data_IF_735834971678
#
_entry.id   IF_735834971678
#
_cell.length_a   1.000
_cell.length_b   1.000
_cell.length_c   1.000
_cell.angle_alpha   90.00
_cell.angle_beta   90.00
_cell.angle_gamma   90.00
#
_symmetry.space_group_name_H-M   'P 1'
#
loop_
_entity.id
_entity.type
_entity.pdbx_description
1 polymer ?
#
# COMPACT_ATOMS: atom_id res chain seq x y z
N UNK A 5 -5.79 -13.34 28.02
CA UNK A 5 -7.20 -13.20 28.37
C UNK A 5 -8.02 -12.71 27.17
N UNK A 6 -7.33 -12.14 26.19
CA UNK A 6 -7.97 -11.76 24.94
C UNK A 6 -8.32 -12.99 24.11
N UNK A 7 -7.66 -14.10 24.42
CA UNK A 7 -7.81 -15.34 23.66
C UNK A 7 -9.08 -16.09 24.04
N UNK A 8 -9.41 -16.10 25.33
CA UNK A 8 -10.55 -16.87 25.82
C UNK A 8 -11.87 -16.12 25.62
N UNK A 9 -11.85 -14.80 25.78
CA UNK A 9 -13.05 -14.00 25.66
C UNK A 9 -13.54 -13.86 24.22
N UNK A 10 -12.75 -14.36 23.28
CA UNK A 10 -13.14 -14.36 21.87
C UNK A 10 -12.59 -15.59 21.14
N UNK A 11 -13.13 -16.77 21.44
CA UNK A 11 -12.62 -18.02 20.85
C UNK A 11 -12.84 -18.09 19.35
N UNK A 12 -13.96 -17.54 18.90
CA UNK A 12 -14.40 -17.66 17.52
C UNK A 12 -13.56 -16.82 16.55
N UNK A 13 -12.91 -15.78 17.07
CA UNK A 13 -12.26 -14.79 16.23
C UNK A 13 -10.80 -15.11 15.89
N UNK A 14 -10.13 -15.84 16.77
CA UNK A 14 -8.73 -16.18 16.55
C UNK A 14 -8.59 -17.47 15.75
N UNK A 15 -7.69 -17.46 14.76
CA UNK A 15 -7.47 -18.63 13.90
C UNK A 15 -6.98 -19.83 14.69
N UNK A 16 -6.39 -19.57 15.86
CA UNK A 16 -5.83 -20.64 16.69
C UNK A 16 -6.92 -21.48 17.34
N UNK A 17 -8.04 -20.85 17.68
CA UNK A 17 -9.13 -21.52 18.38
C UNK A 17 -10.40 -21.58 17.54
N UNK A 18 -10.59 -20.59 16.68
CA UNK A 18 -11.83 -20.44 15.93
C UNK A 18 -11.88 -21.23 14.63
N UNK A 19 -10.92 -22.12 14.43
CA UNK A 19 -10.90 -22.97 13.26
C UNK A 19 -10.79 -22.22 11.94
N UNK A 20 -11.22 -22.86 10.87
CA UNK A 20 -11.11 -22.30 9.53
C UNK A 20 -12.11 -21.16 9.32
N UNK A 21 -11.73 -20.20 8.47
CA UNK A 21 -12.56 -19.04 8.20
C UNK A 21 -13.56 -19.25 7.08
N UNK A 22 -14.58 -18.40 7.04
CA UNK A 22 -15.65 -18.51 6.03
C UNK A 22 -16.62 -17.35 6.12
N UNK A 23 -16.49 -16.39 5.21
CA UNK A 23 -17.37 -15.22 5.17
C UNK A 23 -18.83 -15.64 4.98
N UNK A 24 -19.57 -15.70 6.08
CA UNK A 24 -20.95 -16.18 6.05
C UNK A 24 -21.89 -15.21 5.33
N UNK A 25 -21.54 -13.93 5.33
CA UNK A 25 -22.37 -12.91 4.70
C UNK A 25 -22.05 -12.76 3.21
N UNK A 26 -21.03 -13.50 2.74
CA UNK A 26 -20.60 -13.40 1.36
C UNK A 26 -21.09 -14.56 0.49
N UNK A 27 -21.65 -14.23 -0.66
CA UNK A 27 -22.10 -15.25 -1.61
C UNK A 27 -20.91 -15.83 -2.36
N UNK A 28 -21.05 -17.06 -2.89
CA UNK A 28 -19.96 -17.64 -3.69
C UNK A 28 -19.60 -16.77 -4.88
N UNK A 29 -18.33 -16.76 -5.26
CA UNK A 29 -17.85 -15.86 -6.30
C UNK A 29 -17.88 -16.50 -7.68
N UNK A 30 -18.37 -15.72 -8.65
CA UNK A 30 -18.28 -16.08 -10.06
C UNK A 30 -17.15 -15.28 -10.68
N UNK A 31 -16.33 -15.95 -11.48
CA UNK A 31 -15.13 -15.35 -12.07
C UNK A 31 -15.32 -15.15 -13.58
N UNK A 32 -15.59 -13.90 -14.01
CA UNK A 32 -15.75 -13.66 -15.44
C UNK A 32 -14.45 -13.87 -16.22
N UNK A 33 -14.56 -14.43 -17.42
CA UNK A 33 -13.41 -14.64 -18.28
C UNK A 33 -13.42 -13.66 -19.45
N UNK A 34 -12.30 -13.57 -20.15
CA UNK A 34 -12.23 -12.74 -21.35
C UNK A 34 -13.03 -13.40 -22.47
N UNK A 35 -13.49 -12.59 -23.41
CA UNK A 35 -14.36 -13.08 -24.48
C UNK A 35 -13.66 -14.10 -25.35
N UNK A 36 -12.37 -13.89 -25.59
CA UNK A 36 -11.60 -14.73 -26.51
C UNK A 36 -10.88 -15.87 -25.80
N UNK A 37 -11.17 -16.08 -24.53
CA UNK A 37 -10.48 -17.10 -23.74
C UNK A 37 -11.02 -18.50 -24.00
N UNK A 38 -10.17 -19.48 -23.73
CA UNK A 38 -10.48 -20.88 -23.97
C UNK A 38 -9.72 -21.70 -22.93
N UNK A 39 -10.30 -22.82 -22.46
CA UNK A 39 -9.58 -23.65 -21.49
C UNK A 39 -8.16 -24.01 -21.90
N UNK A 40 -7.24 -23.93 -20.94
CA UNK A 40 -5.84 -24.28 -21.17
C UNK A 40 -5.46 -25.39 -20.20
N UNK A 41 -4.98 -26.51 -20.74
CA UNK A 41 -4.56 -27.63 -19.92
C UNK A 41 -3.05 -27.83 -20.02
N UNK A 42 -2.36 -27.45 -18.96
CA UNK A 42 -0.90 -27.55 -18.90
C UNK A 42 -0.50 -28.85 -18.23
N UNK A 43 0.37 -29.62 -18.89
CA UNK A 43 0.87 -30.88 -18.35
C UNK A 43 1.43 -30.67 -16.96
N UNK A 44 1.31 -31.70 -16.11
CA UNK A 44 1.77 -31.59 -14.73
C UNK A 44 3.29 -31.76 -14.64
N UNK A 45 3.91 -30.93 -13.80
CA UNK A 45 5.35 -31.02 -13.55
C UNK A 45 5.68 -32.36 -12.89
N UNK A 46 6.60 -33.14 -13.49
CA UNK A 46 6.93 -34.44 -12.89
C UNK A 46 7.55 -34.29 -11.52
N UNK A 47 6.71 -34.19 -10.50
CA UNK A 47 7.15 -33.81 -9.17
C UNK A 47 8.11 -34.82 -8.56
N UNK A 48 9.06 -34.30 -7.79
CA UNK A 48 9.96 -35.12 -6.98
C UNK A 48 9.15 -35.95 -5.99
N UNK A 49 9.79 -36.90 -5.34
CA UNK A 49 9.12 -37.67 -4.30
C UNK A 49 9.33 -36.99 -2.95
N UNK A 50 10.51 -36.40 -2.77
CA UNK A 50 10.82 -35.67 -1.54
C UNK A 50 9.83 -34.53 -1.35
N UNK A 51 9.40 -33.94 -2.45
CA UNK A 51 8.42 -32.85 -2.43
C UNK A 51 7.01 -33.39 -2.33
N UNK A 52 6.73 -34.43 -3.10
CA UNK A 52 5.40 -35.00 -3.19
C UNK A 52 4.92 -35.58 -1.85
N UNK A 53 5.85 -35.79 -0.92
CA UNK A 53 5.54 -36.41 0.36
C UNK A 53 5.38 -35.37 1.45
N UNK A 54 6.02 -34.21 1.24
CA UNK A 54 5.88 -33.08 2.15
C UNK A 54 4.66 -32.26 1.78
N UNK A 55 4.34 -32.25 0.49
CA UNK A 55 3.16 -31.55 -0.01
C UNK A 55 1.87 -32.29 0.37
N UNK A 56 1.97 -33.60 0.53
CA UNK A 56 0.79 -34.45 0.65
C UNK A 56 -0.14 -34.10 1.81
N UNK A 57 0.40 -33.92 3.03
CA UNK A 57 -0.49 -33.63 4.15
C UNK A 57 -1.22 -32.29 4.01
N UNK A 58 -0.56 -31.31 3.41
CA UNK A 58 -1.19 -30.02 3.15
C UNK A 58 -2.41 -30.21 2.26
N UNK A 59 -2.25 -31.05 1.24
CA UNK A 59 -3.35 -31.33 0.30
C UNK A 59 -4.46 -32.12 0.99
N UNK A 60 -4.07 -33.11 1.79
CA UNK A 60 -5.04 -33.92 2.51
C UNK A 60 -5.85 -33.06 3.48
N UNK A 61 -5.17 -32.15 4.17
CA UNK A 61 -5.81 -31.28 5.14
C UNK A 61 -6.82 -30.35 4.46
N UNK A 62 -6.55 -29.99 3.21
CA UNK A 62 -7.45 -29.15 2.44
C UNK A 62 -8.64 -29.95 1.92
N UNK A 63 -8.43 -31.24 1.69
CA UNK A 63 -9.52 -32.12 1.28
C UNK A 63 -10.47 -32.34 2.46
N UNK A 64 -9.89 -32.51 3.64
CA UNK A 64 -10.68 -32.71 4.85
C UNK A 64 -11.50 -31.48 5.16
N UNK A 65 -10.95 -30.30 4.90
CA UNK A 65 -11.65 -29.04 5.10
C UNK A 65 -12.60 -28.74 3.95
N UNK A 66 -12.60 -29.60 2.94
CA UNK A 66 -13.49 -29.44 1.80
C UNK A 66 -13.10 -28.29 0.88
N UNK A 67 -11.95 -27.68 1.15
CA UNK A 67 -11.50 -26.54 0.36
C UNK A 67 -10.99 -27.02 -1.01
N UNK A 68 -10.35 -28.17 -1.01
CA UNK A 68 -10.02 -28.87 -2.26
C UNK A 68 -11.05 -29.96 -2.49
N UNK A 69 -11.47 -30.11 -3.75
CA UNK A 69 -12.41 -31.17 -4.09
C UNK A 69 -12.06 -31.82 -5.43
N UNK A 70 -12.32 -33.13 -5.56
CA UNK A 70 -12.12 -33.82 -6.84
C UNK A 70 -12.96 -33.20 -7.94
N UNK A 71 -12.51 -33.33 -9.18
CA UNK A 71 -13.25 -32.81 -10.31
C UNK A 71 -12.74 -33.37 -11.63
N UNK A 72 -13.22 -32.78 -12.72
CA UNK A 72 -12.76 -33.12 -14.05
C UNK A 72 -12.98 -31.90 -14.94
N UNK A 73 -11.87 -31.21 -15.26
CA UNK A 73 -11.94 -29.93 -15.94
C UNK A 73 -11.08 -29.90 -17.19
N UNK A 74 -11.48 -29.08 -18.18
CA UNK A 74 -10.63 -28.86 -19.37
C UNK A 74 -9.43 -27.96 -19.03
N UNK A 75 -9.45 -27.39 -17.83
CA UNK A 75 -8.35 -26.55 -17.35
C UNK A 75 -7.37 -27.36 -16.52
N UNK A 76 -6.10 -26.95 -16.53
CA UNK A 76 -5.10 -27.55 -15.67
C UNK A 76 -3.84 -26.69 -15.62
N UNK A 77 -3.33 -26.49 -14.41
CA UNK A 77 -2.13 -25.69 -14.21
C UNK A 77 -1.16 -26.39 -13.26
N UNK A 78 0.14 -26.02 -13.35
CA UNK A 78 1.16 -26.74 -12.60
C UNK A 78 1.06 -26.55 -11.10
N UNK A 79 1.35 -27.61 -10.34
CA UNK A 79 1.46 -27.52 -8.89
C UNK A 79 2.93 -27.70 -8.51
N UNK A 80 3.60 -26.59 -8.22
CA UNK A 80 5.03 -26.60 -7.93
C UNK A 80 5.30 -26.67 -6.43
N UNK A 81 6.33 -27.45 -6.03
CA UNK A 81 6.78 -27.38 -4.62
C UNK A 81 7.70 -26.19 -4.40
N UNK A 82 7.76 -25.70 -3.17
CA UNK A 82 8.53 -24.49 -2.88
C UNK A 82 9.19 -24.57 -1.50
N UNK A 83 10.52 -24.49 -1.50
CA UNK A 83 11.29 -24.39 -0.27
C UNK A 83 10.99 -25.53 0.70
N UNK A 87 15.49 -25.24 5.54
CA UNK A 87 14.52 -26.18 6.11
C UNK A 87 14.05 -27.17 5.05
N UNK A 88 13.27 -28.16 5.48
CA UNK A 88 12.75 -29.19 4.58
C UNK A 88 11.23 -29.14 4.46
N UNK A 89 10.67 -27.93 4.59
CA UNK A 89 9.23 -27.76 4.52
C UNK A 89 8.77 -27.41 3.11
N UNK A 90 8.21 -28.40 2.42
CA UNK A 90 7.64 -28.18 1.08
C UNK A 90 6.19 -27.73 1.17
N UNK A 91 5.89 -26.60 0.54
CA UNK A 91 4.52 -26.11 0.45
C UNK A 91 4.06 -26.05 -1.02
N UNK A 92 2.80 -26.41 -1.30
CA UNK A 92 2.33 -26.34 -2.70
C UNK A 92 2.12 -24.91 -3.18
N UNK A 93 2.50 -24.64 -4.42
CA UNK A 93 2.21 -23.36 -5.05
C UNK A 93 1.83 -23.57 -6.50
N UNK A 94 0.66 -23.06 -6.87
CA UNK A 94 0.08 -23.30 -8.18
C UNK A 94 0.36 -22.14 -9.13
N UNK A 95 0.92 -22.46 -10.30
CA UNK A 95 1.30 -21.44 -11.27
C UNK A 95 0.09 -21.02 -12.10
N UNK A 96 -0.66 -20.05 -11.58
CA UNK A 96 -1.89 -19.58 -12.23
C UNK A 96 -1.63 -18.45 -13.21
N UNK A 97 -0.44 -18.45 -13.82
CA UNK A 97 -0.09 -17.42 -14.77
C UNK A 97 -0.98 -17.49 -16.01
N UNK A 98 -0.99 -18.64 -16.66
CA UNK A 98 -1.76 -18.82 -17.89
C UNK A 98 -3.27 -18.67 -17.64
N UNK A 99 -3.69 -18.87 -16.40
CA UNK A 99 -5.09 -18.62 -16.03
C UNK A 99 -5.35 -17.13 -15.91
N UNK A 100 -4.52 -16.45 -15.11
CA UNK A 100 -4.64 -15.02 -14.89
C UNK A 100 -4.75 -14.23 -16.20
N UNK A 101 -4.07 -14.72 -17.24
CA UNK A 101 -4.10 -14.06 -18.55
C UNK A 101 -5.47 -14.15 -19.19
N UNK A 102 -6.25 -15.17 -18.81
CA UNK A 102 -7.53 -15.44 -19.43
C UNK A 102 -8.71 -14.89 -18.63
N UNK A 103 -8.43 -14.28 -17.48
CA UNK A 103 -9.47 -13.72 -16.62
C UNK A 103 -9.66 -12.23 -16.89
N UNK A 104 -10.88 -11.75 -16.74
CA UNK A 104 -11.21 -10.35 -16.94
C UNK A 104 -10.57 -9.51 -15.83
N UNK A 105 -9.92 -8.42 -16.22
CA UNK A 105 -9.32 -7.51 -15.24
C UNK A 105 -10.39 -6.73 -14.49
N UNK A 106 -10.06 -6.27 -13.29
CA UNK A 106 -10.97 -5.49 -12.48
C UNK A 106 -10.26 -4.24 -11.96
N UNK A 107 -11.05 -3.22 -11.60
CA UNK A 107 -10.48 -1.96 -11.13
C UNK A 107 -9.82 -2.15 -9.76
N UNK A 108 -8.54 -1.79 -9.64
CA UNK A 108 -7.90 -1.92 -8.33
C UNK A 108 -8.38 -0.83 -7.36
N UNK A 109 -9.31 -1.19 -6.49
CA UNK A 109 -9.88 -0.24 -5.54
C UNK A 109 -9.06 -0.20 -4.25
N UNK A 110 -7.97 -0.96 -4.21
CA UNK A 110 -7.11 -0.99 -3.03
C UNK A 110 -6.28 0.30 -2.93
N UNK A 111 -6.45 1.05 -1.81
CA UNK A 111 -5.58 2.21 -1.61
C UNK A 111 -4.24 1.78 -1.04
N UNK A 112 -3.16 2.14 -1.73
CA UNK A 112 -1.79 1.84 -1.29
C UNK A 112 -1.59 2.34 0.13
N UNK A 113 -0.77 1.62 0.93
CA UNK A 113 -0.58 1.86 2.37
C UNK A 113 -0.53 3.34 2.79
N UNK A 114 0.22 4.16 2.06
CA UNK A 114 0.41 5.55 2.46
C UNK A 114 -0.90 6.33 2.49
N UNK A 115 -1.58 6.38 1.36
CA UNK A 115 -2.83 7.12 1.26
C UNK A 115 -3.85 6.62 2.29
N UNK A 116 -3.71 5.35 2.69
CA UNK A 116 -4.55 4.80 3.74
C UNK A 116 -4.17 5.40 5.09
N UNK A 117 -2.90 5.30 5.45
CA UNK A 117 -2.43 5.86 6.73
C UNK A 117 -2.70 7.36 6.79
N UNK A 118 -2.68 8.03 5.65
CA UNK A 118 -2.92 9.46 5.58
C UNK A 118 -4.29 9.84 6.14
N UNK A 119 -5.21 8.88 6.14
CA UNK A 119 -6.57 9.11 6.63
C UNK A 119 -6.73 8.91 8.13
N UNK A 120 -5.61 8.88 8.84
CA UNK A 120 -5.58 8.66 10.28
C UNK A 120 -5.31 9.97 11.02
N UNK A 121 -6.21 10.38 11.93
CA UNK A 121 -5.96 11.62 12.67
C UNK A 121 -5.03 11.45 13.87
N UNK A 122 -4.37 12.53 14.32
CA UNK A 122 -3.47 12.45 15.48
C UNK A 122 -4.21 12.31 16.80
N UNK A 123 -5.49 12.68 16.83
CA UNK A 123 -6.26 12.68 18.07
C UNK A 123 -6.62 11.28 18.54
N UNK A 124 -6.32 10.28 17.72
CA UNK A 124 -6.56 8.87 18.08
C UNK A 124 -5.24 8.12 18.20
N UNK A 125 -4.66 8.14 19.39
CA UNK A 125 -3.33 7.61 19.60
C UNK A 125 -3.32 6.26 20.31
N UNK A 126 -4.46 5.55 20.29
CA UNK A 126 -4.51 4.20 20.85
C UNK A 126 -4.87 3.18 19.78
N UNK A 127 -3.90 2.32 19.46
CA UNK A 127 -3.97 1.48 18.27
C UNK A 127 -4.14 -0.01 18.58
N UNK A 128 -4.90 -0.68 17.72
CA UNK A 128 -4.94 -2.14 17.69
C UNK A 128 -4.85 -2.66 16.26
N UNK A 129 -3.76 -3.33 15.94
CA UNK A 129 -3.54 -3.88 14.61
C UNK A 129 -3.84 -5.38 14.58
N UNK A 130 -4.57 -5.81 13.54
CA UNK A 130 -4.87 -7.22 13.35
C UNK A 130 -4.61 -7.61 11.90
N UNK A 131 -4.27 -8.89 11.69
CA UNK A 131 -4.21 -9.42 10.33
C UNK A 131 -5.00 -10.72 10.30
N UNK A 132 -5.65 -10.99 9.16
CA UNK A 132 -6.51 -12.15 9.03
C UNK A 132 -5.76 -13.34 8.45
N UNK A 133 -5.84 -14.48 9.13
CA UNK A 133 -5.21 -15.72 8.70
C UNK A 133 -6.03 -16.40 7.60
N UNK A 134 -5.35 -16.79 6.53
CA UNK A 134 -6.01 -17.44 5.39
C UNK A 134 -7.19 -16.62 4.88
N UNK A 135 -6.92 -15.34 4.63
CA UNK A 135 -7.97 -14.38 4.27
C UNK A 135 -8.78 -14.83 3.06
N UNK A 136 -8.11 -15.07 1.94
CA UNK A 136 -8.78 -15.38 0.69
C UNK A 136 -9.66 -16.63 0.78
N UNK A 137 -9.25 -17.60 1.60
CA UNK A 137 -10.02 -18.84 1.73
C UNK A 137 -11.37 -18.61 2.41
N UNK A 138 -11.51 -17.49 3.11
CA UNK A 138 -12.78 -17.18 3.77
C UNK A 138 -13.87 -16.93 2.74
N UNK A 139 -13.47 -16.66 1.50
CA UNK A 139 -14.42 -16.42 0.41
C UNK A 139 -14.60 -17.67 -0.45
N UNK A 140 -15.86 -18.02 -0.69
CA UNK A 140 -16.19 -19.23 -1.43
C UNK A 140 -16.13 -19.00 -2.93
N UNK A 141 -15.96 -20.08 -3.67
CA UNK A 141 -15.85 -20.04 -5.12
C UNK A 141 -17.05 -20.77 -5.73
N UNK A 142 -17.85 -20.06 -6.51
CA UNK A 142 -19.06 -20.60 -7.09
C UNK A 142 -18.74 -21.77 -8.02
N UNK A 143 -19.57 -22.84 -7.99
CA UNK A 143 -19.25 -24.05 -8.79
C UNK A 143 -19.07 -23.80 -10.28
N UNK A 144 -19.55 -22.66 -10.77
CA UNK A 144 -19.36 -22.30 -12.17
C UNK A 144 -17.88 -22.15 -12.48
N UNK A 145 -17.16 -21.48 -11.59
CA UNK A 145 -15.79 -21.06 -11.86
C UNK A 145 -14.75 -21.86 -11.10
N UNK A 146 -15.17 -22.91 -10.39
CA UNK A 146 -14.24 -23.82 -9.75
C UNK A 146 -13.34 -24.53 -10.78
N UNK A 147 -13.95 -25.08 -11.85
CA UNK A 147 -13.16 -25.82 -12.85
C UNK A 147 -12.00 -25.02 -13.42
N UNK A 148 -12.06 -23.70 -13.22
CA UNK A 148 -11.01 -22.79 -13.68
C UNK A 148 -9.67 -23.10 -13.03
N UNK A 149 -9.71 -23.47 -11.74
CA UNK A 149 -8.49 -23.61 -10.98
C UNK A 149 -8.15 -25.07 -10.72
N UNK A 150 -8.54 -25.93 -11.64
CA UNK A 150 -8.22 -27.34 -11.54
C UNK A 150 -6.72 -27.53 -11.69
N UNK A 151 -6.18 -28.49 -10.95
CA UNK A 151 -4.81 -28.93 -11.15
C UNK A 151 -4.78 -30.45 -11.04
N UNK A 152 -3.67 -31.05 -11.44
CA UNK A 152 -3.53 -32.50 -11.42
C UNK A 152 -2.74 -32.92 -10.19
N UNK A 153 -3.26 -33.93 -9.49
CA UNK A 153 -2.56 -34.53 -8.36
C UNK A 153 -2.40 -36.02 -8.58
N UNK A 154 -1.18 -36.50 -8.39
CA UNK A 154 -0.89 -37.93 -8.47
C UNK A 154 -0.18 -38.35 -7.19
N UNK A 155 -0.11 -39.64 -6.94
CA UNK A 155 0.79 -40.18 -5.94
C UNK A 155 1.27 -41.55 -6.43
N UNK A 156 2.38 -41.58 -7.19
CA UNK A 156 2.91 -42.81 -7.80
C UNK A 156 2.99 -43.99 -6.83
N UNK A 157 2.99 -43.68 -5.53
CA UNK A 157 2.94 -44.71 -4.52
C UNK A 157 1.50 -45.17 -4.27
N UNK A 158 0.59 -44.77 -5.16
CA UNK A 158 -0.83 -45.09 -5.01
C UNK A 158 -1.53 -45.27 -6.36
N UNK A 159 -1.02 -44.61 -7.41
CA UNK A 159 -1.64 -44.65 -8.71
C UNK A 159 -2.93 -43.84 -8.72
N UNK A 160 -2.82 -42.56 -8.37
CA UNK A 160 -3.96 -41.68 -8.14
C UNK A 160 -3.88 -40.44 -9.04
N UNK A 161 -3.78 -40.63 -10.35
CA UNK A 161 -3.65 -39.50 -11.26
C UNK A 161 -4.99 -38.85 -11.56
N UNK A 162 -5.52 -38.11 -10.60
CA UNK A 162 -6.80 -37.43 -10.76
C UNK A 162 -6.63 -35.92 -10.77
N UNK A 163 -7.77 -35.22 -10.79
CA UNK A 163 -7.79 -33.77 -10.70
C UNK A 163 -8.39 -33.32 -9.37
N UNK A 164 -7.98 -32.12 -8.94
CA UNK A 164 -8.59 -31.45 -7.79
C UNK A 164 -8.80 -29.99 -8.14
N UNK A 165 -9.75 -29.34 -7.46
CA UNK A 165 -9.91 -27.91 -7.63
C UNK A 165 -10.40 -27.24 -6.35
N UNK A 166 -10.44 -25.91 -6.39
CA UNK A 166 -10.69 -25.10 -5.21
C UNK A 166 -12.14 -24.69 -5.07
N UNK A 167 -12.65 -24.75 -3.85
CA UNK A 167 -14.01 -24.31 -3.54
C UNK A 167 -13.96 -22.95 -2.85
N UNK A 168 -12.74 -22.50 -2.54
CA UNK A 168 -12.52 -21.17 -1.99
C UNK A 168 -11.59 -20.38 -2.91
N UNK A 169 -11.61 -19.06 -2.76
CA UNK A 169 -10.75 -18.18 -3.55
C UNK A 169 -9.28 -18.59 -3.37
N UNK A 170 -8.58 -18.92 -4.47
CA UNK A 170 -7.24 -19.49 -4.30
C UNK A 170 -6.12 -18.48 -4.05
N UNK A 171 -4.93 -18.98 -3.78
CA UNK A 171 -3.72 -18.18 -3.73
C UNK A 171 -3.06 -18.20 -5.11
N UNK A 172 -2.56 -17.05 -5.55
CA UNK A 172 -1.92 -16.95 -6.85
C UNK A 172 -2.84 -16.31 -7.88
N UNK A 173 -4.14 -16.35 -7.60
CA UNK A 173 -5.13 -15.73 -8.48
C UNK A 173 -5.04 -14.21 -8.39
N UNK A 174 -4.97 -13.55 -9.55
CA UNK A 174 -4.55 -12.16 -9.62
C UNK A 174 -5.55 -11.16 -9.02
N UNK A 175 -6.78 -11.60 -8.77
CA UNK A 175 -7.82 -10.69 -8.30
C UNK A 175 -8.26 -10.96 -6.87
N UNK A 176 -7.65 -11.95 -6.23
CA UNK A 176 -8.03 -12.32 -4.86
C UNK A 176 -7.93 -11.13 -3.89
N UNK A 177 -6.82 -10.35 -3.98
CA UNK A 177 -6.66 -9.20 -3.09
C UNK A 177 -7.82 -8.21 -3.17
N UNK A 178 -8.07 -7.68 -4.36
CA UNK A 178 -9.14 -6.70 -4.57
C UNK A 178 -10.48 -7.26 -4.12
N UNK A 179 -10.82 -8.45 -4.62
CA UNK A 179 -12.07 -9.11 -4.28
C UNK A 179 -12.24 -9.18 -2.75
N UNK A 180 -11.21 -9.66 -2.07
CA UNK A 180 -11.30 -9.79 -0.62
C UNK A 180 -11.44 -8.41 0.05
N UNK A 181 -10.65 -7.46 -0.42
CA UNK A 181 -10.70 -6.11 0.13
C UNK A 181 -12.13 -5.56 0.06
N UNK A 182 -12.73 -5.68 -1.11
CA UNK A 182 -14.11 -5.25 -1.31
C UNK A 182 -15.08 -6.01 -0.41
N UNK A 183 -14.91 -7.33 -0.35
CA UNK A 183 -15.72 -8.18 0.52
C UNK A 183 -15.71 -7.69 1.96
N UNK A 184 -14.52 -7.54 2.52
CA UNK A 184 -14.38 -7.15 3.91
C UNK A 184 -14.86 -5.71 4.13
N UNK A 185 -14.50 -4.81 3.21
CA UNK A 185 -14.98 -3.43 3.28
C UNK A 185 -16.48 -3.39 3.36
N UNK A 186 -17.14 -4.20 2.54
CA UNK A 186 -18.60 -4.33 2.62
C UNK A 186 -19.01 -4.87 3.97
N UNK A 187 -18.39 -5.99 4.38
CA UNK A 187 -18.77 -6.64 5.62
C UNK A 187 -18.52 -5.80 6.88
N UNK A 188 -17.63 -4.80 6.83
CA UNK A 188 -17.35 -3.98 8.01
C UNK A 188 -17.99 -2.58 8.03
N UNK A 189 -18.70 -2.21 6.98
CA UNK A 189 -19.35 -0.90 6.92
C UNK A 189 -20.27 -0.69 8.12
N UNK A 190 -20.98 -1.75 8.50
CA UNK A 190 -21.91 -1.70 9.62
C UNK A 190 -21.17 -1.36 10.91
N UNK A 191 -20.06 -2.05 11.15
CA UNK A 191 -19.23 -1.80 12.32
C UNK A 191 -18.69 -0.38 12.29
N UNK A 192 -18.29 0.09 11.12
CA UNK A 192 -17.84 1.46 10.97
C UNK A 192 -18.94 2.44 11.38
N UNK A 193 -20.16 2.23 10.91
CA UNK A 193 -21.29 3.09 11.29
C UNK A 193 -21.49 3.16 12.80
N UNK A 194 -21.59 2.00 13.44
CA UNK A 194 -21.96 1.92 14.85
C UNK A 194 -20.83 2.28 15.81
N UNK A 195 -19.76 2.88 15.29
CA UNK A 195 -18.66 3.35 16.12
C UNK A 195 -18.09 4.65 15.57
N UNK A 196 -18.79 5.77 15.81
CA UNK A 196 -18.35 7.06 15.27
C UNK A 196 -17.08 7.57 15.93
N UNK A 197 -16.75 7.03 17.10
CA UNK A 197 -15.60 7.50 17.86
C UNK A 197 -14.33 6.73 17.54
N UNK A 198 -14.45 5.73 16.66
CA UNK A 198 -13.31 4.91 16.28
C UNK A 198 -12.95 5.10 14.82
N UNK A 199 -11.65 5.05 14.52
CA UNK A 199 -11.15 5.04 13.16
C UNK A 199 -10.73 3.62 12.81
N UNK A 200 -11.22 3.11 11.69
CA UNK A 200 -10.87 1.76 11.25
C UNK A 200 -10.24 1.80 9.85
N UNK A 201 -9.02 1.32 9.75
CA UNK A 201 -8.28 1.29 8.50
C UNK A 201 -8.09 -0.14 8.02
N UNK A 202 -8.02 -0.31 6.71
CA UNK A 202 -8.09 -1.62 6.11
C UNK A 202 -7.28 -1.73 4.81
N UNK A 203 -6.25 -2.56 4.82
CA UNK A 203 -5.61 -2.93 3.56
C UNK A 203 -5.76 -4.44 3.34
N UNK A 204 -6.72 -4.80 2.49
CA UNK A 204 -7.02 -6.20 2.23
C UNK A 204 -7.34 -6.90 3.55
N UNK A 205 -6.36 -7.62 4.10
CA UNK A 205 -6.57 -8.40 5.32
C UNK A 205 -5.88 -7.79 6.53
N UNK A 206 -5.25 -6.63 6.34
CA UNK A 206 -4.57 -5.93 7.42
C UNK A 206 -5.49 -4.84 7.95
N UNK A 207 -5.75 -4.89 9.25
CA UNK A 207 -6.68 -3.97 9.92
C UNK A 207 -6.00 -3.15 10.99
N UNK A 208 -6.31 -1.85 11.03
CA UNK A 208 -5.89 -0.98 12.13
C UNK A 208 -7.08 -0.31 12.78
N UNK A 209 -7.18 -0.45 14.10
CA UNK A 209 -8.23 0.23 14.87
C UNK A 209 -7.62 1.30 15.79
N UNK A 210 -7.95 2.56 15.51
CA UNK A 210 -7.42 3.68 16.27
C UNK A 210 -8.50 4.32 17.15
N UNK A 211 -8.15 4.58 18.40
CA UNK A 211 -9.07 5.19 19.35
C UNK A 211 -8.39 6.33 20.11
N UNK A 212 -9.22 7.18 20.72
CA UNK A 212 -8.77 8.38 21.40
C UNK A 212 -8.21 8.08 22.78
N UNK A 213 -8.91 7.23 23.52
CA UNK A 213 -8.47 6.77 24.83
C UNK A 213 -8.11 5.30 24.78
N UNK A 214 -7.58 4.78 25.87
CA UNK A 214 -7.24 3.36 25.95
C UNK A 214 -8.50 2.53 26.14
N UNK A 215 -9.44 3.09 26.90
CA UNK A 215 -10.74 2.45 27.14
C UNK A 215 -11.48 2.23 25.83
N UNK A 216 -11.71 3.32 25.11
CA UNK A 216 -12.36 3.29 23.81
C UNK A 216 -11.70 2.26 22.91
N UNK A 217 -10.37 2.19 22.98
CA UNK A 217 -9.61 1.24 22.19
C UNK A 217 -9.94 -0.20 22.58
N UNK A 218 -9.86 -0.48 23.88
CA UNK A 218 -10.17 -1.81 24.39
C UNK A 218 -11.56 -2.27 23.96
N UNK A 219 -12.55 -1.44 24.29
CA UNK A 219 -13.94 -1.73 23.95
C UNK A 219 -14.10 -1.93 22.45
N UNK A 220 -13.56 -0.99 21.68
CA UNK A 220 -13.60 -1.05 20.24
C UNK A 220 -13.02 -2.35 19.72
N UNK A 221 -11.90 -2.77 20.30
CA UNK A 221 -11.26 -4.00 19.89
C UNK A 221 -12.15 -5.19 20.20
N UNK A 222 -12.74 -5.21 21.40
CA UNK A 222 -13.69 -6.27 21.75
C UNK A 222 -14.81 -6.36 20.71
N UNK A 223 -15.42 -5.21 20.40
CA UNK A 223 -16.44 -5.14 19.37
C UNK A 223 -15.93 -5.72 18.05
N UNK A 224 -14.78 -5.22 17.61
CA UNK A 224 -14.20 -5.64 16.34
C UNK A 224 -13.98 -7.15 16.29
N UNK A 225 -13.43 -7.71 17.35
CA UNK A 225 -13.20 -9.16 17.41
C UNK A 225 -14.51 -9.93 17.36
N UNK A 226 -15.49 -9.50 18.16
CA UNK A 226 -16.80 -10.13 18.14
C UNK A 226 -17.38 -10.13 16.74
N UNK A 227 -17.30 -8.98 16.06
CA UNK A 227 -17.79 -8.85 14.70
C UNK A 227 -17.04 -9.76 13.72
N UNK A 228 -15.71 -9.71 13.75
CA UNK A 228 -14.90 -10.53 12.87
C UNK A 228 -15.24 -12.00 13.07
N UNK A 229 -15.44 -12.39 14.32
CA UNK A 229 -15.88 -13.75 14.62
C UNK A 229 -17.24 -14.05 14.01
N UNK A 230 -18.22 -13.20 14.29
CA UNK A 230 -19.57 -13.37 13.78
C UNK A 230 -19.64 -13.46 12.26
N UNK A 231 -18.67 -12.84 11.58
CA UNK A 231 -18.69 -12.77 10.13
C UNK A 231 -17.98 -13.96 9.49
N UNK A 232 -17.23 -14.70 10.30
CA UNK A 232 -16.52 -15.88 9.83
C UNK A 232 -15.04 -15.63 9.59
N UNK A 233 -14.63 -14.37 9.62
CA UNK A 233 -13.22 -14.03 9.47
C UNK A 233 -12.43 -14.46 10.69
N UNK A 234 -11.14 -14.71 10.50
CA UNK A 234 -10.27 -15.21 11.58
C UNK A 234 -8.94 -14.46 11.60
N UNK A 235 -8.57 -13.96 12.77
CA UNK A 235 -7.35 -13.18 12.94
C UNK A 235 -6.24 -13.99 13.59
N UNK A 236 -5.00 -13.59 13.35
CA UNK A 236 -3.85 -14.28 13.92
C UNK A 236 -3.54 -13.72 15.30
N UNK A 237 -3.71 -14.55 16.33
CA UNK A 237 -3.49 -14.14 17.70
C UNK A 237 -2.00 -13.98 18.00
N UNK A 238 -1.17 -14.67 17.23
CA UNK A 238 0.27 -14.67 17.46
C UNK A 238 0.91 -13.35 17.03
N UNK A 239 0.28 -12.68 16.07
CA UNK A 239 0.84 -11.47 15.47
C UNK A 239 0.01 -10.23 15.78
N UNK A 240 -0.87 -10.33 16.77
CA UNK A 240 -1.74 -9.21 17.13
C UNK A 240 -0.96 -8.15 17.87
N UNK A 241 -1.42 -6.91 17.74
CA UNK A 241 -0.91 -5.78 18.50
C UNK A 241 -2.09 -5.05 19.13
N UNK A 242 -2.44 -5.41 20.36
CA UNK A 242 -3.69 -4.95 20.97
C UNK A 242 -3.52 -3.82 21.99
N UNK A 243 -4.13 -2.68 21.68
CA UNK A 243 -4.16 -1.54 22.60
C UNK A 243 -2.77 -1.06 22.99
N UNK A 244 -1.99 -0.68 21.97
CA UNK A 244 -0.63 -0.19 22.21
C UNK A 244 -0.50 1.26 21.75
N UNK A 245 0.23 2.06 22.52
CA UNK A 245 0.51 3.44 22.15
C UNK A 245 1.32 3.49 20.86
N UNK A 246 2.11 2.43 20.64
CA UNK A 246 2.98 2.33 19.47
C UNK A 246 2.75 1.02 18.73
N UNK A 247 2.59 1.08 17.41
CA UNK A 247 2.35 -0.13 16.62
C UNK A 247 3.03 -0.07 15.26
N UNK A 248 3.35 -1.25 14.72
CA UNK A 248 3.78 -1.37 13.33
C UNK A 248 2.57 -1.78 12.49
N UNK A 249 2.32 -1.04 11.41
CA UNK A 249 1.18 -1.33 10.53
C UNK A 249 1.51 -1.03 9.09
N UNK A 250 1.48 -2.07 8.26
CA UNK A 250 1.84 -1.97 6.84
C UNK A 250 3.23 -1.39 6.67
N UNK A 251 4.16 -1.83 7.53
CA UNK A 251 5.53 -1.39 7.43
C UNK A 251 5.70 0.08 7.79
N UNK A 252 4.81 0.58 8.63
CA UNK A 252 4.92 1.93 9.17
C UNK A 252 4.78 1.90 10.68
N UNK A 253 5.70 2.57 11.37
CA UNK A 253 5.63 2.65 12.83
C UNK A 253 4.80 3.86 13.23
N UNK A 254 3.65 3.58 13.85
CA UNK A 254 2.77 4.62 14.37
C UNK A 254 2.96 4.76 15.87
N UNK A 255 3.25 5.98 16.32
CA UNK A 255 3.45 6.25 17.74
C UNK A 255 3.16 7.72 18.09
N UNK A 256 2.15 7.93 18.92
CA UNK A 256 1.76 9.24 19.43
C UNK A 256 1.73 10.33 18.35
N UNK A 257 0.73 10.24 17.47
CA UNK A 257 0.51 11.24 16.45
C UNK A 257 1.65 11.40 15.47
N UNK A 258 2.48 10.36 15.34
CA UNK A 258 3.62 10.39 14.45
C UNK A 258 3.79 9.08 13.70
N UNK A 259 4.53 9.14 12.60
CA UNK A 259 4.60 8.04 11.64
C UNK A 259 6.02 7.87 11.09
N UNK A 260 6.53 6.65 11.18
CA UNK A 260 7.87 6.31 10.68
C UNK A 260 7.83 5.17 9.67
N UNK A 261 8.83 5.13 8.79
CA UNK A 261 9.10 3.95 7.99
C UNK A 261 9.78 2.91 8.88
N UNK A 262 9.16 1.75 9.04
CA UNK A 262 9.80 0.67 9.79
C UNK A 262 11.11 0.28 9.09
N UNK A 263 12.04 -0.26 9.85
CA UNK A 263 13.34 -0.65 9.31
C UNK A 263 13.16 -1.76 8.27
N UNK A 264 12.20 -2.64 8.53
CA UNK A 264 11.88 -3.72 7.63
C UNK A 264 11.50 -3.17 6.25
N UNK A 265 10.72 -2.09 6.24
CA UNK A 265 10.32 -1.48 4.98
C UNK A 265 11.51 -0.85 4.28
N UNK A 266 12.43 -0.28 5.06
CA UNK A 266 13.64 0.29 4.49
C UNK A 266 14.43 -0.80 3.78
N UNK A 267 14.68 -1.91 4.48
CA UNK A 267 15.48 -3.01 3.96
C UNK A 267 15.11 -3.42 2.54
N UNK A 268 13.82 -3.41 2.22
CA UNK A 268 13.35 -3.86 0.92
C UNK A 268 13.89 -2.99 -0.21
N UNK A 269 14.38 -1.79 0.14
CA UNK A 269 15.00 -0.89 -0.81
C UNK A 269 16.51 -0.85 -0.57
N UNK A 270 16.90 -0.84 0.70
CA UNK A 270 18.31 -0.83 1.07
C UNK A 270 19.02 -2.10 0.62
N UNK A 271 18.24 -3.18 0.47
CA UNK A 271 18.79 -4.48 0.16
C UNK A 271 18.79 -4.83 -1.31
N UNK A 272 18.51 -3.85 -2.16
CA UNK A 272 18.54 -4.06 -3.61
C UNK A 272 19.91 -3.70 -4.15
N UNK A 273 20.59 -4.65 -4.83
CA UNK A 273 21.93 -4.36 -5.33
C UNK A 273 21.92 -3.32 -6.43
N UNK A 274 23.00 -2.56 -6.56
CA UNK A 274 23.13 -1.53 -7.59
C UNK A 274 22.60 -2.03 -8.93
N UNK A 275 21.54 -1.37 -9.45
CA UNK A 275 20.93 -1.88 -10.68
C UNK A 275 21.88 -1.88 -11.87
N UNK A 276 22.02 -3.02 -12.52
CA UNK A 276 22.93 -3.19 -13.64
C UNK A 276 22.18 -3.23 -14.96
N UNK A 277 20.92 -3.66 -14.88
CA UNK A 277 20.02 -3.63 -16.03
C UNK A 277 19.03 -2.48 -15.84
N UNK A 278 18.46 -1.97 -16.95
CA UNK A 278 17.51 -0.86 -16.82
C UNK A 278 16.26 -1.24 -16.01
N UNK A 279 15.84 -2.49 -16.12
CA UNK A 279 14.66 -2.98 -15.41
C UNK A 279 14.89 -3.02 -13.90
N UNK A 280 16.08 -3.44 -13.49
CA UNK A 280 16.46 -3.46 -12.08
C UNK A 280 16.40 -2.04 -11.51
N UNK A 281 16.93 -1.09 -12.27
CA UNK A 281 16.87 0.32 -11.89
C UNK A 281 15.43 0.79 -11.81
N UNK A 282 14.64 0.43 -12.83
CA UNK A 282 13.22 0.74 -12.86
C UNK A 282 12.56 0.32 -11.55
N UNK A 283 12.71 -0.96 -11.19
CA UNK A 283 12.06 -1.47 -10.00
C UNK A 283 12.67 -0.88 -8.73
N UNK A 284 13.96 -0.59 -8.75
CA UNK A 284 14.59 0.11 -7.62
C UNK A 284 13.86 1.42 -7.35
N UNK A 285 13.78 2.26 -8.37
CA UNK A 285 13.07 3.54 -8.24
C UNK A 285 11.59 3.31 -7.93
N UNK A 286 11.02 2.27 -8.53
CA UNK A 286 9.63 1.94 -8.31
C UNK A 286 9.34 1.61 -6.86
N UNK A 287 10.24 0.86 -6.23
CA UNK A 287 10.08 0.50 -4.83
C UNK A 287 10.36 1.71 -3.95
N UNK A 288 11.50 2.36 -4.17
CA UNK A 288 11.88 3.51 -3.35
C UNK A 288 10.93 4.68 -3.57
N UNK A 289 10.22 4.68 -4.69
CA UNK A 289 9.28 5.74 -4.99
C UNK A 289 8.13 5.87 -4.01
N UNK A 290 7.86 4.80 -3.27
CA UNK A 290 6.79 4.82 -2.27
C UNK A 290 7.17 5.69 -1.08
N UNK A 291 8.47 5.81 -0.84
CA UNK A 291 8.98 6.60 0.28
C UNK A 291 9.52 7.94 -0.22
N UNK A 292 8.84 8.55 -1.18
CA UNK A 292 9.29 9.82 -1.74
C UNK A 292 8.84 10.99 -0.87
N UNK A 293 7.82 10.73 -0.05
CA UNK A 293 7.29 11.75 0.85
C UNK A 293 8.10 11.82 2.14
N UNK A 294 9.08 10.94 2.26
CA UNK A 294 10.05 10.98 3.35
C UNK A 294 11.37 11.57 2.88
N UNK A 295 11.57 11.58 1.56
CA UNK A 295 12.80 12.06 0.95
C UNK A 295 12.63 13.50 0.45
N UNK A 296 13.27 14.48 1.12
CA UNK A 296 13.18 15.84 0.60
C UNK A 296 13.96 16.02 -0.71
N UNK A 297 13.35 16.68 -1.69
CA UNK A 297 13.99 16.90 -2.97
C UNK A 297 14.28 15.61 -3.71
N UNK A 298 13.34 14.67 -3.64
CA UNK A 298 13.51 13.36 -4.24
C UNK A 298 13.52 13.41 -5.77
N UNK A 299 12.59 14.19 -6.32
CA UNK A 299 12.44 14.30 -7.77
C UNK A 299 13.74 14.78 -8.41
N UNK A 300 14.37 15.76 -7.78
CA UNK A 300 15.63 16.32 -8.26
C UNK A 300 16.80 15.40 -7.92
N UNK A 301 16.70 14.72 -6.78
CA UNK A 301 17.73 13.81 -6.33
C UNK A 301 17.89 12.63 -7.28
N UNK A 302 16.76 12.03 -7.65
CA UNK A 302 16.76 10.86 -8.52
C UNK A 302 16.77 11.25 -10.00
N UNK A 303 17.14 12.50 -10.27
CA UNK A 303 17.14 13.01 -11.64
C UNK A 303 18.13 12.29 -12.54
N UNK A 304 19.37 12.05 -12.06
CA UNK A 304 20.36 11.41 -12.94
C UNK A 304 20.01 9.96 -13.28
N UNK A 305 19.15 9.34 -12.50
CA UNK A 305 18.85 7.92 -12.66
C UNK A 305 17.70 7.65 -13.62
N UNK A 306 16.79 8.61 -13.75
CA UNK A 306 15.63 8.46 -14.62
C UNK A 306 15.96 8.21 -16.09
N UNK A 307 16.91 8.97 -16.67
CA UNK A 307 17.14 8.78 -18.11
C UNK A 307 17.66 7.39 -18.47
N UNK A 308 18.21 6.66 -17.50
CA UNK A 308 18.71 5.31 -17.75
C UNK A 308 17.55 4.32 -17.77
N UNK A 309 16.68 4.45 -18.76
CA UNK A 309 15.50 3.59 -18.88
C UNK A 309 15.24 3.24 -20.34
N UNK A 310 14.65 2.07 -20.56
CA UNK A 310 14.24 1.58 -21.88
C UNK A 310 15.30 1.85 -22.96
N UNK A 313 18.34 2.80 -25.26
CA UNK A 313 19.42 3.61 -24.71
C UNK A 313 20.45 2.74 -24.01
N UNK A 314 21.64 3.30 -23.77
CA UNK A 314 22.72 2.57 -23.11
C UNK A 314 22.72 2.85 -21.61
N UNK A 315 23.22 1.88 -20.84
CA UNK A 315 23.21 1.96 -19.38
C UNK A 315 24.57 2.38 -18.85
N UNK A 316 24.86 3.67 -18.92
CA UNK A 316 26.12 4.21 -18.42
C UNK A 316 26.02 4.55 -16.94
N UNK A 317 26.38 3.60 -16.08
CA UNK A 317 26.34 3.80 -14.64
C UNK A 317 27.57 4.56 -14.16
N UNK A 318 27.53 5.88 -14.30
CA UNK A 318 28.66 6.74 -13.96
C UNK A 318 28.63 7.23 -12.53
N UNK A 319 29.53 8.17 -12.19
CA UNK A 319 29.63 8.75 -10.85
C UNK A 319 28.34 9.47 -10.41
N UNK A 320 27.68 10.14 -11.35
CA UNK A 320 26.43 10.82 -11.06
C UNK A 320 25.36 9.83 -10.59
N UNK A 321 25.23 8.73 -11.34
CA UNK A 321 24.26 7.70 -11.03
C UNK A 321 24.53 7.10 -9.65
N UNK A 322 25.80 6.83 -9.37
CA UNK A 322 26.19 6.29 -8.07
C UNK A 322 25.90 7.29 -6.97
N UNK A 323 26.22 8.55 -7.23
CA UNK A 323 25.99 9.63 -6.27
C UNK A 323 24.50 9.72 -5.93
N UNK A 324 23.66 9.72 -6.94
CA UNK A 324 22.21 9.73 -6.74
C UNK A 324 21.77 8.49 -5.96
N UNK A 325 22.17 7.32 -6.44
CA UNK A 325 21.85 6.05 -5.80
C UNK A 325 22.28 6.06 -4.34
N UNK A 326 23.38 6.75 -4.04
CA UNK A 326 23.85 6.87 -2.67
C UNK A 326 22.97 7.83 -1.88
N UNK A 327 22.67 8.98 -2.48
CA UNK A 327 21.79 9.97 -1.84
C UNK A 327 20.47 9.34 -1.42
N UNK A 328 19.86 8.57 -2.33
CA UNK A 328 18.55 7.98 -2.07
C UNK A 328 18.54 7.05 -0.85
N UNK A 329 19.61 6.27 -0.67
CA UNK A 329 19.72 5.39 0.49
C UNK A 329 20.09 6.17 1.75
N UNK A 330 21.00 7.13 1.58
CA UNK A 330 21.37 8.03 2.66
C UNK A 330 20.13 8.76 3.19
N UNK A 331 19.23 9.09 2.27
CA UNK A 331 18.01 9.81 2.63
C UNK A 331 17.03 8.91 3.37
N UNK A 332 17.15 7.60 3.19
CA UNK A 332 16.32 6.65 3.91
C UNK A 332 16.89 6.38 5.29
N UNK A 333 18.20 6.24 5.37
CA UNK A 333 18.84 6.06 6.66
C UNK A 333 18.54 7.23 7.59
N UNK A 334 18.36 8.42 7.02
CA UNK A 334 18.11 9.63 7.80
C UNK A 334 16.69 10.14 7.58
N UNK A 335 15.76 9.23 7.30
CA UNK A 335 14.38 9.60 7.07
C UNK A 335 13.72 10.06 8.38
N UNK A 336 13.01 11.19 8.34
CA UNK A 336 12.47 11.77 9.58
C UNK A 336 11.18 11.12 10.05
N UNK A 337 10.66 11.62 11.17
CA UNK A 337 9.31 11.31 11.61
C UNK A 337 8.34 12.20 10.86
N UNK A 338 7.22 11.62 10.41
CA UNK A 338 6.15 12.40 9.81
C UNK A 338 4.94 12.41 10.72
N UNK A 339 4.39 13.60 10.96
CA UNK A 339 3.20 13.75 11.78
C UNK A 339 1.94 13.59 10.95
N UNK A 340 1.00 12.79 11.47
CA UNK A 340 -0.26 12.55 10.78
C UNK A 340 -0.97 13.88 10.56
N UNK A 341 -1.54 14.09 9.35
CA UNK A 341 -2.16 15.39 9.05
C UNK A 341 -3.32 15.72 9.97
N UNK A 342 -3.31 16.94 10.50
CA UNK A 342 -4.34 17.39 11.44
C UNK A 342 -5.33 18.31 10.71
N UNK A 343 -6.49 17.76 10.36
CA UNK A 343 -7.48 18.48 9.58
C UNK A 343 -8.25 19.49 10.43
N UNK A 344 -7.88 19.60 11.70
CA UNK A 344 -8.44 20.61 12.60
C UNK A 344 -7.41 21.70 12.86
N UNK A 345 -6.48 21.85 11.93
CA UNK A 345 -5.39 22.82 12.05
C UNK A 345 -5.06 23.44 10.69
N UNK A 346 -4.30 24.53 10.70
CA UNK A 346 -3.82 25.14 9.46
C UNK A 346 -2.54 24.49 8.95
N UNK A 347 -2.35 24.47 7.64
CA UNK A 347 -1.15 23.90 7.04
C UNK A 347 -0.22 25.00 6.52
N UNK A 348 1.08 24.70 6.53
CA UNK A 348 2.08 25.58 5.94
C UNK A 348 2.82 24.81 4.86
N UNK A 349 3.12 25.47 3.75
CA UNK A 349 3.81 24.84 2.63
C UNK A 349 4.99 25.69 2.20
N UNK A 350 6.19 25.12 2.33
CA UNK A 350 7.41 25.80 1.92
C UNK A 350 7.88 25.21 0.61
N UNK A 351 7.93 26.03 -0.44
CA UNK A 351 8.25 25.55 -1.78
C UNK A 351 9.53 26.19 -2.30
N UNK A 352 10.29 25.42 -3.08
CA UNK A 352 11.50 25.89 -3.73
C UNK A 352 11.75 25.11 -5.02
N UNK A 353 12.49 25.74 -5.93
CA UNK A 353 12.82 25.14 -7.20
C UNK A 353 14.25 25.48 -7.60
N UNK A 354 14.96 24.49 -8.11
CA UNK A 354 16.27 24.71 -8.73
C UNK A 354 16.47 23.72 -9.88
N UNK A 355 16.79 24.26 -11.05
CA UNK A 355 17.04 23.46 -12.25
C UNK A 355 15.82 22.62 -12.65
N UNK A 356 14.69 23.30 -12.82
CA UNK A 356 13.50 22.68 -13.39
C UNK A 356 12.90 21.54 -12.58
N UNK A 357 13.22 21.48 -11.30
CA UNK A 357 12.66 20.46 -10.41
C UNK A 357 12.04 21.10 -9.17
N UNK A 358 10.77 20.79 -8.93
CA UNK A 358 10.02 21.39 -7.84
C UNK A 358 10.15 20.55 -6.57
N UNK A 359 10.54 21.20 -5.47
CA UNK A 359 10.67 20.54 -4.17
C UNK A 359 10.06 21.41 -3.09
N UNK A 360 9.48 20.80 -2.06
CA UNK A 360 8.87 21.55 -0.98
C UNK A 360 8.45 20.69 0.19
N UNK A 361 8.02 21.34 1.27
CA UNK A 361 7.59 20.64 2.47
C UNK A 361 6.26 21.17 3.01
N UNK A 362 5.35 20.23 3.23
CA UNK A 362 4.09 20.48 3.92
C UNK A 362 4.22 20.19 5.41
N UNK A 363 4.01 21.23 6.21
CA UNK A 363 4.20 21.18 7.66
C UNK A 363 2.99 21.70 8.41
N UNK A 364 2.95 21.42 9.71
CA UNK A 364 1.92 21.92 10.60
C UNK A 364 2.53 22.34 11.94
N UNK A 365 1.75 23.06 12.74
CA UNK A 365 2.20 23.48 14.06
C UNK A 365 2.30 22.28 15.00
N UNK A 366 3.38 22.24 15.79
CA UNK A 366 3.51 21.29 16.87
C UNK A 366 4.25 21.99 18.00
N UNK A 367 3.53 22.32 19.06
CA UNK A 367 4.07 23.21 20.07
C UNK A 367 4.39 24.52 19.38
N UNK A 368 5.55 25.11 19.68
CA UNK A 368 5.99 26.26 18.88
C UNK A 368 6.74 25.85 17.62
N UNK A 369 7.02 24.56 17.48
CA UNK A 369 7.78 24.05 16.35
C UNK A 369 6.90 23.75 15.14
N UNK A 370 7.55 23.51 14.01
CA UNK A 370 6.89 23.01 12.80
C UNK A 370 7.23 21.54 12.62
N UNK A 371 6.23 20.68 12.62
CA UNK A 371 6.44 19.25 12.40
C UNK A 371 6.07 18.89 10.96
N UNK A 372 7.02 18.35 10.18
CA UNK A 372 6.72 18.02 8.77
C UNK A 372 5.63 16.96 8.61
N UNK A 373 4.65 17.25 7.77
CA UNK A 373 3.63 16.26 7.42
C UNK A 373 4.09 15.50 6.18
N UNK A 374 4.63 16.22 5.20
CA UNK A 374 5.12 15.54 3.99
C UNK A 374 6.12 16.36 3.20
N UNK A 375 7.02 15.67 2.51
CA UNK A 375 7.96 16.30 1.58
C UNK A 375 7.47 16.11 0.16
N UNK A 376 7.11 17.21 -0.49
CA UNK A 376 6.54 17.17 -1.82
C UNK A 376 7.56 17.56 -2.89
N UNK A 377 7.69 16.73 -3.91
CA UNK A 377 8.63 16.99 -4.99
C UNK A 377 8.14 16.42 -6.32
N UNK A 378 8.24 17.22 -7.36
CA UNK A 378 7.81 16.81 -8.70
C UNK A 378 8.69 17.44 -9.78
N UNK A 379 8.74 16.81 -10.95
CA UNK A 379 9.45 17.37 -12.09
C UNK A 379 8.52 18.29 -12.88
N UNK A 380 9.04 19.44 -13.29
CA UNK A 380 8.27 20.37 -14.10
C UNK A 380 8.19 19.86 -15.54
N UNK A 381 6.97 19.84 -16.10
CA UNK A 381 6.76 19.39 -17.46
C UNK A 381 7.64 20.20 -18.41
N UNK A 382 8.07 19.61 -19.54
CA UNK A 382 9.08 20.20 -20.43
C UNK A 382 8.83 21.66 -20.78
N UNK A 383 7.57 22.00 -21.07
CA UNK A 383 7.23 23.38 -21.43
C UNK A 383 7.55 24.33 -20.28
N UNK A 384 7.26 23.91 -19.05
CA UNK A 384 7.54 24.74 -17.89
C UNK A 384 9.01 24.69 -17.52
N UNK A 385 9.64 23.54 -17.76
CA UNK A 385 11.05 23.37 -17.46
C UNK A 385 11.91 24.38 -18.22
N UNK A 386 11.39 24.87 -19.35
CA UNK A 386 12.10 25.85 -20.15
C UNK A 386 11.87 27.27 -19.68
N UNK A 387 10.84 27.49 -18.87
CA UNK A 387 10.51 28.82 -18.39
C UNK A 387 11.67 29.46 -17.64
N UNK A 388 11.67 30.80 -17.54
CA UNK A 388 12.74 31.49 -16.81
C UNK A 388 12.72 31.20 -15.32
N UNK A 389 13.80 31.51 -14.60
CA UNK A 389 13.97 31.22 -13.17
C UNK A 389 12.76 31.54 -12.29
N UNK A 390 12.24 32.75 -12.38
CA UNK A 390 11.20 33.21 -11.44
C UNK A 390 9.79 32.72 -11.80
N UNK A 391 9.62 32.14 -12.98
CA UNK A 391 8.34 31.61 -13.41
C UNK A 391 8.22 30.13 -13.04
N UNK A 392 9.33 29.41 -13.15
CA UNK A 392 9.39 28.01 -12.76
C UNK A 392 9.07 27.86 -11.27
N UNK A 393 9.36 28.90 -10.50
CA UNK A 393 8.99 28.95 -9.10
C UNK A 393 7.46 28.89 -8.97
N UNK A 394 6.79 29.75 -9.72
CA UNK A 394 5.33 29.78 -9.76
C UNK A 394 4.80 28.41 -10.15
N UNK A 395 5.35 27.87 -11.24
CA UNK A 395 4.98 26.54 -11.70
C UNK A 395 5.15 25.51 -10.58
N UNK A 396 6.29 25.57 -9.89
CA UNK A 396 6.60 24.63 -8.82
C UNK A 396 5.56 24.71 -7.70
N UNK A 397 5.32 25.92 -7.20
CA UNK A 397 4.32 26.14 -6.17
C UNK A 397 2.98 25.56 -6.62
N UNK A 398 2.58 25.92 -7.84
CA UNK A 398 1.33 25.44 -8.41
C UNK A 398 1.26 23.92 -8.40
N UNK A 399 2.30 23.26 -8.90
CA UNK A 399 2.33 21.80 -8.96
C UNK A 399 2.24 21.18 -7.57
N UNK A 400 3.07 21.64 -6.64
CA UNK A 400 3.11 21.04 -5.30
C UNK A 400 1.81 21.27 -4.54
N UNK A 401 1.19 22.44 -4.73
CA UNK A 401 -0.08 22.74 -4.08
C UNK A 401 -1.13 21.67 -4.36
N UNK A 402 -1.23 21.26 -5.62
CA UNK A 402 -2.22 20.28 -6.03
C UNK A 402 -1.96 18.93 -5.35
N UNK A 403 -0.69 18.63 -5.10
CA UNK A 403 -0.34 17.40 -4.39
C UNK A 403 -0.63 17.54 -2.91
N UNK A 404 -0.37 18.73 -2.35
CA UNK A 404 -0.68 18.99 -0.95
C UNK A 404 -2.18 18.90 -0.69
N UNK A 405 -2.97 19.32 -1.68
CA UNK A 405 -4.41 19.21 -1.61
C UNK A 405 -4.87 17.78 -1.31
N UNK A 406 -4.08 16.80 -1.74
CA UNK A 406 -4.39 15.40 -1.51
C UNK A 406 -4.31 15.06 -0.02
N UNK A 407 -3.56 15.85 0.73
CA UNK A 407 -3.31 15.59 2.15
C UNK A 407 -4.07 16.55 3.05
N UNK A 408 -4.21 17.80 2.63
CA UNK A 408 -4.86 18.81 3.46
C UNK A 408 -6.38 18.77 3.42
N UNK A 409 -6.93 18.20 2.35
CA UNK A 409 -8.39 18.13 2.16
C UNK A 409 -9.02 19.53 2.16
N UNK A 410 -8.51 20.41 1.30
CA UNK A 410 -9.07 21.73 1.14
C UNK A 410 -9.06 22.57 2.41
N UNK A 411 -8.16 22.24 3.33
CA UNK A 411 -8.03 22.99 4.58
C UNK A 411 -7.22 24.26 4.35
N UNK A 412 -7.30 25.22 5.29
CA UNK A 412 -6.50 26.44 5.19
C UNK A 412 -5.01 26.15 5.03
N UNK A 413 -4.37 26.83 4.09
CA UNK A 413 -3.01 26.49 3.69
C UNK A 413 -2.21 27.74 3.33
N UNK A 414 -1.11 27.97 4.06
CA UNK A 414 -0.25 29.11 3.81
C UNK A 414 0.97 28.68 2.99
N UNK A 415 1.36 29.52 2.03
CA UNK A 415 2.50 29.21 1.16
C UNK A 415 3.66 30.15 1.45
N UNK A 416 4.88 29.60 1.36
CA UNK A 416 6.09 30.42 1.46
C UNK A 416 7.16 29.93 0.49
N UNK A 417 7.97 30.86 -0.01
CA UNK A 417 8.96 30.58 -1.04
C UNK A 417 10.21 31.46 -0.84
N UNK A 418 11.36 31.06 -1.42
CA UNK A 418 12.58 31.88 -1.36
C UNK A 418 12.48 33.11 -2.25
N UNK A 419 11.43 33.16 -3.06
CA UNK A 419 11.13 34.33 -3.86
C UNK A 419 9.61 34.49 -3.97
N UNK A 420 9.03 35.26 -3.06
CA UNK A 420 7.57 35.44 -3.03
C UNK A 420 7.09 35.99 -4.37
N UNK A 421 5.88 35.59 -4.77
CA UNK A 421 5.46 35.79 -6.14
C UNK A 421 3.92 35.71 -6.29
N UNK A 422 3.20 36.22 -5.30
CA UNK A 422 1.74 36.27 -5.39
C UNK A 422 1.31 37.27 -6.47
N UNK A 423 2.18 38.23 -6.76
CA UNK A 423 1.87 39.29 -7.71
C UNK A 423 1.73 38.79 -9.15
N UNK A 424 2.77 38.12 -9.64
CA UNK A 424 2.82 37.69 -11.03
C UNK A 424 1.66 36.77 -11.40
N UNK A 425 1.01 36.18 -10.40
CA UNK A 425 -0.13 35.31 -10.64
C UNK A 425 -1.32 36.12 -11.16
N UNK A 426 -1.35 37.40 -10.79
CA UNK A 426 -2.48 38.26 -11.11
C UNK A 426 -2.31 38.96 -12.46
N UNK A 427 -1.10 39.44 -12.73
CA UNK A 427 -0.82 40.21 -13.94
C UNK A 427 0.28 39.55 -14.79
N UNK A 428 -0.08 38.47 -15.50
CA UNK A 428 0.87 37.75 -16.35
C UNK A 428 0.95 38.29 -17.78
N UNK A 429 2.13 38.78 -18.20
CA UNK A 429 2.27 39.24 -19.58
C UNK A 429 2.45 38.09 -20.57
N UNK A 436 -1.64 32.70 -21.03
CA UNK A 436 -1.55 31.43 -21.76
C UNK A 436 -2.00 30.27 -20.89
N UNK A 437 -1.18 29.90 -19.92
CA UNK A 437 -1.47 28.81 -19.00
C UNK A 437 -2.01 29.35 -17.68
N UNK A 438 -2.16 30.68 -17.63
CA UNK A 438 -2.52 31.37 -16.39
C UNK A 438 -3.97 31.11 -15.97
N UNK A 439 -4.83 30.96 -16.97
CA UNK A 439 -6.25 30.70 -16.74
C UNK A 439 -6.47 29.54 -15.78
N UNK A 440 -5.52 28.61 -15.78
CA UNK A 440 -5.63 27.40 -14.97
C UNK A 440 -4.92 27.57 -13.62
N UNK A 441 -3.87 28.39 -13.61
CA UNK A 441 -3.11 28.64 -12.38
C UNK A 441 -3.88 29.54 -11.43
N UNK A 442 -4.50 30.59 -11.97
CA UNK A 442 -5.27 31.52 -11.14
C UNK A 442 -6.47 30.84 -10.48
N UNK A 443 -6.86 29.68 -11.03
CA UNK A 443 -8.04 28.97 -10.55
C UNK A 443 -7.86 28.48 -9.11
N UNK A 444 -6.79 27.73 -8.87
CA UNK A 444 -6.59 27.08 -7.58
C UNK A 444 -5.58 27.81 -6.69
N UNK A 445 -5.07 28.95 -7.15
CA UNK A 445 -4.14 29.74 -6.36
C UNK A 445 -4.81 30.97 -5.75
N UNK A 446 -5.53 31.72 -6.59
CA UNK A 446 -6.18 32.94 -6.13
C UNK A 446 -7.49 32.63 -5.40
N UNK A 447 -7.81 31.34 -5.28
CA UNK A 447 -8.90 30.90 -4.42
C UNK A 447 -8.45 31.02 -2.97
N UNK A 448 -8.62 32.21 -2.39
CA UNK A 448 -8.01 32.52 -1.10
C UNK A 448 -8.82 32.04 0.09
N UNK A 449 -9.80 31.17 -0.14
CA UNK A 449 -10.54 30.55 0.94
C UNK A 449 -9.70 29.44 1.57
N UNK A 450 -8.95 28.74 0.72
CA UNK A 450 -8.10 27.64 1.15
C UNK A 450 -6.63 28.04 1.16
N UNK A 451 -6.30 29.04 0.33
CA UNK A 451 -4.92 29.38 0.04
C UNK A 451 -4.56 30.78 0.51
N UNK A 452 -3.44 30.88 1.24
CA UNK A 452 -2.89 32.18 1.62
C UNK A 452 -1.39 32.17 1.37
N UNK A 453 -0.81 33.36 1.24
CA UNK A 453 0.62 33.50 1.01
C UNK A 453 1.31 34.09 2.24
N UNK A 454 2.64 34.10 2.21
CA UNK A 454 3.43 34.64 3.30
C UNK A 454 4.60 35.44 2.76
N UNK A 455 5.40 36.00 3.67
CA UNK A 455 6.60 36.72 3.25
C UNK A 455 7.59 35.79 2.57
N UNK A 456 8.42 36.35 1.71
CA UNK A 456 9.51 35.58 1.10
C UNK A 456 10.43 35.09 2.20
N UNK A 457 10.98 33.89 2.01
CA UNK A 457 11.97 33.39 2.94
C UNK A 457 12.71 32.19 2.35
N UNK A 458 14.03 32.27 2.37
CA UNK A 458 14.86 31.17 1.88
C UNK A 458 14.81 30.05 2.91
N UNK A 459 14.96 28.80 2.44
CA UNK A 459 14.82 27.64 3.30
C UNK A 459 16.07 26.75 3.27
N UNK A 460 16.16 25.87 4.26
CA UNK A 460 17.33 25.01 4.46
C UNK A 460 17.40 23.87 3.44
N UNK A 461 18.54 23.75 2.71
CA UNK A 461 18.69 22.73 1.67
C UNK A 461 18.26 21.32 2.07
N UNK A 462 18.45 20.96 3.33
CA UNK A 462 18.11 19.62 3.81
C UNK A 462 16.67 19.58 4.34
N UNK A 463 16.47 20.14 5.54
CA UNK A 463 15.17 20.13 6.20
C UNK A 463 14.07 20.77 5.36
N UNK A 464 14.43 21.83 4.64
CA UNK A 464 13.51 22.65 3.84
C UNK A 464 12.57 23.50 4.70
N UNK A 465 13.07 23.93 5.86
CA UNK A 465 12.31 24.81 6.77
C UNK A 465 12.97 26.19 6.79
N UNK A 466 12.24 27.22 7.26
CA UNK A 466 12.76 28.59 7.17
C UNK A 466 14.06 28.84 7.92
N UNK A 467 14.71 29.96 7.63
CA UNK A 467 15.94 30.36 8.31
C UNK A 467 15.70 31.65 9.10
N UNK A 468 16.14 31.70 10.37
CA UNK A 468 16.00 32.93 11.16
C UNK A 468 16.69 34.13 10.50
#
# INVERSE_FOLDING_TARGET
GSHMTWLSDFPQAWAETGGMGLAVRQAPLIIPLKATSTPVSIKQYPMSQEARLGIKPHIQRLLDQGILVPCQSPWNTPLLPVKKPGTNDYRPVQDLREVNKRVEDIHPTVPNPYNLLSGLPPSHQWYTVLDLKDAFFCLRLHPTSQPLFAFEWRDPEMGISGQLTWTRLPQGFKNSPTLFDEALHRDLADFRIQHPDLILLQYVDDLLLAATSELDCQQGTRALLQTLGNLGYRASAKKAQICQKQVKYLGYLLKEGQRWLTEARKETVMGQPTPKTPRQLREFLGTAGFCRLWIPGFAEMAAPLYPLTKTGTLFNWGPDQQKAYQEIKQALLTAPALGLPDLTKPFELFVDEKQGYAKGVLTQKLGPWRRPVAYLSKKLDPVAAGWPPCLRMVAAIAVLTKDAGKLTMGQPLVIKAPHAVEALVKQPPDRWLSNARMTHYQALLLDTDRVQFGPVVALNPATLLPLPEEGLQHNCLDILAEAHGTRPDLTDQPLPDADHTWYTDGSSLLQEGQRKAGAAVTTETEVIWAKALPAGTSAQRAELIALTQALKMAEGKKLNVYTDSRYAFATAHIHGEIYRRRGLLTSEGKEIKNKDEILALLKALFLPKRLSIIHCPGHQKGHSAEARGNRMADQAARKAAITETPDTSTLL
#
